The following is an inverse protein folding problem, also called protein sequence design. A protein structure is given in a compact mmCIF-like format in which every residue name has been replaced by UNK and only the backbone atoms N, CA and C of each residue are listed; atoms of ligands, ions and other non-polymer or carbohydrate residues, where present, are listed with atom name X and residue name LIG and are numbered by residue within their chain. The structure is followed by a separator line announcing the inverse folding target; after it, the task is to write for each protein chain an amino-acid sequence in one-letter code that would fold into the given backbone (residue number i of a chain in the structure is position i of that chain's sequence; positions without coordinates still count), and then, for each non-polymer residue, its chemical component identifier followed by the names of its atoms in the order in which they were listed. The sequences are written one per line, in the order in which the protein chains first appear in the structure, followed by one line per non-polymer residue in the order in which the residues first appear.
data_IF_444117078071
#
_entry.id   IF_444117078071
#
_cell.length_a   1.000
_cell.length_b   1.000
_cell.length_c   1.000
_cell.angle_alpha   90.00
_cell.angle_beta   90.00
_cell.angle_gamma   90.00
#
_symmetry.space_group_name_H-M   'P 1'
#
loop_
_entity.id
_entity.type
_entity.pdbx_description
1 polymer ?
#
# COMPACT_ATOMS: atom_id res chain seq x y z
N UNK A 1 13.63 -67.43 46.53
CA UNK A 1 14.01 -67.02 45.95
C UNK A 1 13.17 -66.58 44.39
N UNK A 2 12.97 -65.72 44.24
CA UNK A 2 12.59 -65.20 43.54
C UNK A 2 13.29 -64.47 42.63
N UNK A 3 13.59 -64.55 41.19
CA UNK A 3 14.51 -64.28 39.88
C UNK A 3 13.16 -63.09 39.88
N UNK A 4 13.62 -61.76 39.64
CA UNK A 4 12.94 -61.33 38.51
C UNK A 4 12.86 -60.66 37.36
N UNK A 5 12.65 -61.10 36.15
CA UNK A 5 13.00 -60.64 34.77
C UNK A 5 12.64 -59.56 34.62
N UNK A 6 13.72 -58.79 34.18
CA UNK A 6 13.15 -57.22 33.61
C UNK A 6 13.33 -57.00 31.96
N UNK A 7 12.44 -57.36 31.58
CA UNK A 7 11.77 -56.59 30.53
C UNK A 7 12.11 -55.67 29.63
N UNK A 8 13.37 -55.26 28.86
CA UNK A 8 13.34 -54.58 28.14
C UNK A 8 13.03 -54.23 27.00
N UNK A 9 11.84 -53.17 26.99
CA UNK A 9 11.33 -53.17 25.70
C UNK A 9 11.84 -51.49 24.90
N UNK A 10 12.52 -52.67 23.76
CA UNK A 10 12.80 -51.47 22.83
C UNK A 10 11.85 -50.78 21.81
N UNK A 11 11.56 -49.68 22.29
CA UNK A 11 10.83 -48.93 21.62
C UNK A 11 11.72 -48.48 20.17
N UNK A 12 11.59 -48.68 19.15
CA UNK A 12 11.86 -48.34 17.61
C UNK A 12 10.97 -47.54 17.46
N UNK A 13 12.05 -45.83 17.92
CA UNK A 13 10.76 -44.91 16.83
C UNK A 13 11.11 -44.91 15.66
N UNK A 14 10.83 -45.38 14.70
CA UNK A 14 10.35 -44.88 13.29
C UNK A 14 10.08 -43.64 13.10
N UNK A 15 11.59 -42.53 13.08
CA UNK A 15 11.17 -41.33 12.67
C UNK A 15 10.69 -41.67 10.87
N UNK A 16 9.68 -41.69 10.65
CA UNK A 16 8.94 -41.40 9.43
C UNK A 16 8.84 -39.88 8.62
N UNK A 17 10.41 -39.93 8.25
CA UNK A 17 10.55 -38.34 7.73
C UNK A 17 9.83 -38.73 6.42
N UNK A 18 8.73 -37.51 6.63
CA UNK A 18 7.73 -37.46 5.74
C UNK A 18 8.19 -35.93 4.39
N UNK A 19 9.21 -36.76 3.73
CA UNK A 19 9.06 -35.44 2.64
C UNK A 19 8.46 -35.64 2.26
N UNK A 20 7.66 -34.24 2.60
CA UNK A 20 6.91 -33.50 1.44
C UNK A 20 7.50 -33.17 -0.12
N UNK A 21 7.22 -34.46 -0.73
CA UNK A 21 7.39 -34.32 -2.59
C UNK A 21 6.38 -32.43 -2.85
N UNK A 22 7.35 -31.58 -2.60
CA UNK A 22 6.72 -30.15 -2.85
C UNK A 22 7.28 -30.37 -3.94
N UNK A 23 6.26 -30.22 -5.28
CA UNK A 23 6.34 -30.36 -6.58
C UNK A 23 6.61 -28.84 -6.72
N UNK A 24 8.02 -28.65 -7.19
CA UNK A 24 7.99 -27.31 -7.82
C UNK A 24 7.05 -26.66 -8.96
N UNK A 25 6.64 -25.98 -9.56
CA UNK A 25 5.81 -25.82 -10.58
C UNK A 25 7.32 -25.47 -11.12
N UNK A 26 6.95 -25.78 -12.99
CA UNK A 26 8.02 -25.29 -13.68
C UNK A 26 7.50 -24.12 -14.18
N UNK A 27 8.36 -23.08 -13.30
CA UNK A 27 8.72 -21.35 -13.86
C UNK A 27 7.95 -20.94 -15.34
N UNK A 28 8.41 -21.70 -15.93
CA UNK A 28 7.91 -21.55 -17.47
C UNK A 28 6.83 -21.54 -18.50
N UNK A 29 6.17 -22.06 -16.91
CA UNK A 29 4.65 -22.86 -17.07
C UNK A 29 3.49 -22.22 -16.35
N UNK A 30 4.00 -21.18 -15.29
CA UNK A 30 3.35 -20.36 -14.61
C UNK A 30 2.46 -18.73 -15.40
N UNK A 31 1.35 -18.90 -14.88
CA UNK A 31 1.12 -17.61 -15.75
C UNK A 31 0.54 -16.64 -14.55
N UNK A 32 1.08 -15.66 -14.79
CA UNK A 32 0.37 -14.55 -13.65
C UNK A 32 -0.06 -13.37 -14.53
N UNK A 33 -1.66 -13.15 -14.21
CA UNK A 33 -2.65 -12.10 -14.51
C UNK A 33 -2.42 -10.76 -13.35
N UNK A 34 -2.57 -9.65 -13.85
CA UNK A 34 -2.45 -8.01 -13.02
C UNK A 34 -3.73 -7.64 -12.95
N UNK A 35 -4.25 -6.73 -12.69
CA UNK A 35 -5.52 -5.92 -13.31
C UNK A 35 -4.99 -4.87 -11.77
N UNK A 36 -4.60 -3.60 -12.56
CA UNK A 36 -4.10 -2.18 -11.61
C UNK A 36 -5.23 -1.37 -12.11
N UNK A 37 -5.75 -1.09 -10.81
CA UNK A 37 -6.26 0.73 -11.03
C UNK A 37 -6.23 1.61 -11.02
N UNK A 38 -5.12 1.64 -12.14
CA UNK A 38 -4.51 2.66 -13.24
C UNK A 38 -3.31 2.79 -14.01
N UNK A 39 -2.97 3.55 -14.59
CA UNK A 39 -1.71 3.32 -15.39
C UNK A 39 -0.15 2.84 -14.78
N UNK A 40 0.32 2.07 -15.07
CA UNK A 40 1.66 1.17 -14.53
C UNK A 40 2.33 2.43 -14.35
N UNK A 41 2.30 3.33 -14.93
CA UNK A 41 3.24 4.75 -15.25
C UNK A 41 2.75 6.04 -14.63
N UNK A 42 2.11 6.06 -13.25
CA UNK A 42 1.57 6.43 -12.46
C UNK A 42 2.74 7.27 -11.43
N UNK A 43 3.78 6.50 -11.86
CA UNK A 43 5.12 7.50 -10.49
C UNK A 43 4.98 6.93 -8.86
N UNK A 44 4.18 5.92 -8.96
CA UNK A 44 3.37 5.62 -7.46
C UNK A 44 2.93 4.60 -7.46
N UNK A 45 1.56 3.87 -7.30
CA UNK A 45 1.02 3.06 -6.76
C UNK A 45 1.47 1.71 -7.88
N UNK A 46 0.51 2.45 -9.16
CA UNK A 46 1.10 1.36 -9.99
C UNK A 46 1.81 0.63 -10.42
N UNK A 47 2.94 1.66 -10.63
CA UNK A 47 4.54 1.44 -10.81
C UNK A 47 4.74 0.60 -9.96
N UNK A 48 4.81 0.98 -8.83
CA UNK A 48 5.37 -0.77 -7.74
C UNK A 48 5.03 -1.98 -8.05
N UNK A 49 3.25 -1.89 -8.40
CA UNK A 49 2.95 -3.26 -8.87
C UNK A 49 3.43 -4.04 -9.89
N UNK A 50 3.87 -2.62 -11.09
CA UNK A 50 4.59 -3.57 -12.33
C UNK A 50 5.84 -3.47 -12.15
N UNK A 51 6.54 -2.52 -11.60
CA UNK A 51 7.82 -3.21 -11.25
C UNK A 51 7.96 -4.78 -10.49
N UNK A 52 7.71 -5.12 -9.74
CA UNK A 52 7.27 -6.33 -9.20
C UNK A 52 6.93 -7.66 -9.79
N UNK A 53 6.08 -7.27 -10.65
CA UNK A 53 5.79 -8.76 -11.61
C UNK A 53 6.75 -8.66 -12.71
N UNK A 54 7.10 -7.75 -13.09
CA UNK A 54 8.07 -7.19 -13.94
C UNK A 54 9.48 -8.03 -13.55
N UNK A 55 10.21 -7.84 -12.28
CA UNK A 55 11.11 -8.88 -11.71
C UNK A 55 10.63 -10.48 -11.63
N UNK A 56 9.06 -10.56 -11.56
CA UNK A 56 9.17 -11.56 -11.38
C UNK A 56 9.46 -12.25 -12.87
N UNK A 57 9.03 -11.70 -13.55
CA UNK A 57 9.04 -12.35 -15.31
C UNK A 57 10.36 -12.49 -15.33
N UNK A 58 11.63 -11.71 -15.22
CA UNK A 58 13.11 -11.97 -15.17
C UNK A 58 13.36 -12.73 -14.56
N UNK A 59 13.09 -13.17 -13.03
CA UNK A 59 14.17 -13.76 -12.36
C UNK A 59 13.38 -15.43 -12.75
N UNK A 60 12.16 -15.42 -13.00
CA UNK A 60 11.75 -16.86 -13.42
C UNK A 60 10.82 -17.24 -14.74
N UNK A 61 11.06 -16.38 -15.63
CA UNK A 61 10.29 -16.59 -16.81
C UNK A 61 9.28 -17.20 -17.21
N UNK A 62 8.27 -16.38 -16.47
CA UNK A 62 6.77 -16.62 -15.84
C UNK A 62 6.09 -15.75 -16.80
N UNK A 63 4.92 -16.28 -17.60
CA UNK A 63 4.23 -15.30 -18.81
C UNK A 63 3.01 -14.69 -17.76
N UNK A 64 3.42 -13.67 -18.14
CA UNK A 64 2.52 -12.08 -17.86
C UNK A 64 1.64 -11.47 -18.66
N UNK A 65 0.36 -11.56 -17.89
CA UNK A 65 -0.59 -10.70 -18.57
C UNK A 65 -0.77 -9.61 -17.93
N UNK A 66 -0.73 -8.32 -17.84
CA UNK A 66 -1.03 -7.25 -17.22
C UNK A 66 -2.31 -6.34 -18.21
N UNK A 67 -3.28 -6.02 -17.00
CA UNK A 67 -4.25 -4.79 -17.30
C UNK A 67 -4.42 -3.59 -16.93
N UNK A 68 -4.62 -2.08 -16.89
CA UNK A 68 -4.76 -1.50 -16.17
C UNK A 68 -6.39 -0.91 -16.61
N UNK A 69 -6.97 -0.45 -15.18
CA UNK A 69 -8.31 0.13 -15.89
C UNK A 69 -8.07 1.66 -16.27
N UNK A 70 -9.43 1.27 -17.08
CA UNK A 70 -9.57 2.85 -18.08
C UNK A 70 -10.57 3.54 -17.36
N UNK A 71 -9.89 4.64 -17.78
CA UNK A 71 -10.24 5.56 -17.24
C UNK A 71 -12.38 5.92 -18.11
N UNK A 72 -13.10 6.25 -17.26
CA UNK A 72 -14.66 5.89 -17.44
C UNK A 72 -15.00 7.57 -17.55
N UNK A 73 -16.19 7.86 -18.17
CA UNK A 73 -16.28 7.22 -18.96
C UNK A 73 -16.33 7.25 -20.55
N UNK A 74 -15.99 6.09 -21.19
CA UNK A 74 -15.20 6.29 -22.62
C UNK A 74 -16.51 6.89 -23.43
N UNK A 75 -16.01 7.99 -24.58
CA UNK A 75 -16.79 8.39 -25.28
C UNK A 75 -17.13 7.75 -26.85
N UNK A 76 -18.90 7.60 -26.65
CA UNK A 76 -19.21 6.96 -27.61
C UNK A 76 -19.19 5.09 -27.11
N UNK A 77 -19.29 4.63 -26.03
CA UNK A 77 -19.45 2.94 -25.80
C UNK A 77 -20.81 3.38 -24.81
N UNK A 78 -21.40 2.36 -24.73
CA UNK A 78 -22.22 2.27 -23.56
C UNK A 78 -21.75 2.58 -22.09
N UNK A 79 -22.45 3.49 -21.86
CA UNK A 79 -22.09 3.81 -20.11
C UNK A 79 -22.30 2.91 -19.21
N UNK A 80 -21.08 2.09 -18.93
CA UNK A 80 -20.97 1.38 -17.98
C UNK A 80 -20.93 1.71 -16.88
N UNK A 81 -21.31 1.24 -15.73
CA UNK A 81 -20.93 1.78 -14.11
C UNK A 81 -19.72 1.65 -14.01
N UNK A 82 -18.95 2.27 -13.01
CA UNK A 82 -17.36 1.75 -12.81
C UNK A 82 -17.00 0.57 -12.42
N UNK A 83 -17.97 -0.04 -11.67
CA UNK A 83 -18.14 -1.18 -10.93
C UNK A 83 -18.01 -2.43 -12.17
N UNK A 84 -19.35 -2.58 -13.18
CA UNK A 84 -19.24 -3.23 -14.19
C UNK A 84 -17.79 -3.24 -15.17
N UNK A 85 -17.15 -1.70 -15.41
CA UNK A 85 -16.41 -2.12 -16.62
C UNK A 85 -14.97 -2.35 -15.11
N UNK A 86 -14.89 -2.22 -14.16
CA UNK A 86 -14.14 -3.42 -13.35
C UNK A 86 -14.15 -4.29 -13.80
N UNK A 87 -15.31 -5.15 -13.47
CA UNK A 87 -15.73 -6.43 -13.72
C UNK A 87 -15.39 -6.85 -14.82
N UNK A 88 -15.82 -5.81 -15.73
CA UNK A 88 -15.29 -6.52 -17.47
C UNK A 88 -13.50 -6.64 -17.44
N UNK A 89 -13.35 -5.80 -17.29
CA UNK A 89 -11.10 -5.81 -17.06
C UNK A 89 -11.07 -6.89 -16.11
N UNK A 90 -11.69 -7.42 -14.95
CA UNK A 90 -11.62 -8.57 -14.42
C UNK A 90 -11.58 -10.16 -15.19
N UNK A 91 -12.59 -10.22 -16.17
CA UNK A 91 -13.20 -11.28 -17.00
C UNK A 91 -11.90 -11.43 -17.81
N UNK A 92 -11.68 -10.20 -18.13
CA UNK A 92 -11.02 -9.81 -20.06
C UNK A 92 -9.32 -11.05 -19.25
N UNK A 93 -8.92 -10.39 -18.13
CA UNK A 93 -8.10 -10.93 -17.64
C UNK A 93 -8.06 -12.94 -17.07
N UNK A 94 -8.83 -12.96 -16.18
CA UNK A 94 -9.30 -14.05 -15.96
C UNK A 94 -9.79 -15.20 -16.76
N UNK A 95 -10.20 -15.19 -17.78
CA UNK A 95 -10.60 -16.18 -19.16
C UNK A 95 -9.05 -17.03 -19.27
N UNK A 96 -8.18 -15.33 -19.12
CA UNK A 96 -6.64 -16.62 -19.28
C UNK A 96 -6.67 -17.72 -18.62
N UNK A 97 -5.67 -18.96 -18.84
CA UNK A 97 -5.19 -19.98 -18.00
C UNK A 97 -3.89 -19.50 -16.70
N UNK A 98 -4.56 -18.84 -15.85
CA UNK A 98 -3.83 -18.18 -14.80
C UNK A 98 -3.35 -19.11 -13.95
N UNK A 99 -2.77 -18.88 -13.25
CA UNK A 99 -1.91 -19.53 -11.61
C UNK A 99 -2.53 -18.80 -10.85
N UNK A 100 -1.87 -17.37 -10.78
CA UNK A 100 -1.74 -16.22 -10.12
C UNK A 100 -2.62 -15.11 -10.67
N UNK A 101 -3.39 -14.63 -9.73
CA UNK A 101 -4.11 -13.14 -10.29
C UNK A 101 -4.07 -12.32 -9.30
N UNK A 102 -3.45 -11.16 -9.56
CA UNK A 102 -3.31 -9.52 -8.80
C UNK A 102 -3.99 -9.05 -9.10
N UNK A 103 -4.97 -8.61 -8.27
CA UNK A 103 -5.99 -7.32 -8.07
C UNK A 103 -5.56 -6.07 -7.06
N UNK A 104 -4.79 -5.23 -7.66
CA UNK A 104 -4.20 -4.25 -7.37
C UNK A 104 -5.17 -2.58 -6.54
N UNK A 105 -5.18 -2.63 -5.56
CA UNK A 105 -6.46 -1.53 -5.30
C UNK A 105 -7.69 -1.77 -4.48
N UNK A 106 -7.91 -1.03 -3.75
CA UNK A 106 -8.93 -1.67 -2.86
C UNK A 106 -10.50 -1.83 -3.44
N UNK A 107 -10.56 -1.64 -4.27
CA UNK A 107 -12.02 -1.49 -4.79
C UNK A 107 -12.42 -2.62 -5.29
N UNK A 108 -11.61 -3.65 -6.05
CA UNK A 108 -11.47 -4.80 -6.07
C UNK A 108 -11.41 -5.90 -5.31
N UNK A 109 -11.89 -5.59 -3.82
CA UNK A 109 -12.29 -6.73 -2.88
C UNK A 109 -13.51 -7.04 -2.84
N UNK A 110 -14.47 -6.69 -3.08
CA UNK A 110 -16.12 -7.43 -3.17
C UNK A 110 -15.09 -7.93 -4.28
N UNK A 111 -14.95 -7.79 -5.89
CA UNK A 111 -15.46 -8.26 -6.70
C UNK A 111 -13.94 -9.53 -6.85
N UNK A 112 -13.13 -9.57 -6.17
CA UNK A 112 -12.25 -10.83 -5.84
C UNK A 112 -12.82 -11.78 -5.53
N UNK A 113 -13.98 -11.76 -4.13
CA UNK A 113 -14.79 -12.90 -3.60
C UNK A 113 -15.47 -13.61 -4.73
N UNK A 114 -16.18 -12.43 -5.64
CA UNK A 114 -17.07 -13.21 -6.60
C UNK A 114 -15.56 -14.26 -7.45
N UNK A 115 -14.90 -13.50 -8.27
CA UNK A 115 -13.81 -13.90 -8.70
C UNK A 115 -13.30 -15.43 -8.62
N UNK A 116 -13.07 -15.29 -7.38
CA UNK A 116 -12.64 -16.90 -6.62
C UNK A 116 -13.44 -18.14 -6.57
N UNK A 117 -14.79 -17.52 -6.07
CA UNK A 117 -15.70 -18.50 -6.31
C UNK A 117 -16.09 -19.37 -8.29
N UNK A 118 -15.83 -18.18 -8.96
CA UNK A 118 -16.08 -18.55 -9.91
C UNK A 118 -15.39 -19.67 -10.65
N UNK A 119 -13.86 -19.05 -10.29
CA UNK A 119 -12.54 -20.21 -10.64
C UNK A 119 -11.86 -20.12 -9.23
N UNK A 120 -12.06 -21.13 -8.64
CA UNK A 120 -11.19 -22.23 -7.55
C UNK A 120 -9.85 -22.54 -8.07
N UNK A 121 -9.56 -22.91 -9.31
CA UNK A 121 -8.16 -23.20 -9.43
C UNK A 121 -7.44 -22.20 -9.73
N UNK A 122 -8.08 -20.91 -9.70
CA UNK A 122 -6.79 -19.40 -9.91
C UNK A 122 -6.80 -18.99 -7.91
N UNK A 123 -5.01 -19.07 -8.12
CA UNK A 123 -4.66 -18.33 -6.71
C UNK A 123 -4.81 -16.65 -6.83
N UNK A 124 -5.84 -15.99 -5.97
CA UNK A 124 -5.88 -14.41 -6.57
C UNK A 124 -5.11 -13.90 -5.04
N UNK A 125 -4.57 -12.33 -5.41
CA UNK A 125 -3.82 -11.90 -4.28
C UNK A 125 -4.34 -10.49 -4.29
N UNK A 126 -5.06 -9.71 -3.18
CA UNK A 126 -5.56 -8.73 -3.24
C UNK A 126 -4.68 -7.33 -2.46
N UNK A 127 -4.18 -6.67 -3.55
CA UNK A 127 -3.54 -5.43 -2.67
C UNK A 127 -4.16 -3.96 -2.03
N UNK A 128 -3.92 -3.08 -0.76
CA UNK A 128 -4.86 -2.64 -0.27
C UNK A 128 -6.49 -3.52 0.09
N UNK A 129 -6.46 -4.71 0.26
CA UNK A 129 -7.67 -5.17 0.85
C UNK A 129 -8.66 -4.79 2.06
N UNK A 130 -9.54 -3.97 1.05
CA UNK A 130 -10.30 -3.68 2.23
C UNK A 130 -11.34 -4.01 2.85
N UNK A 131 -11.75 -3.78 4.00
CA UNK A 131 -12.11 -4.76 5.18
C UNK A 131 -13.30 -5.86 4.95
N UNK A 132 -13.61 -7.03 4.51
CA UNK A 132 -14.19 -7.98 4.28
C UNK A 132 -15.85 -8.14 5.32
N UNK A 133 -15.70 -7.23 6.46
CA UNK A 133 -16.59 -7.41 7.15
C UNK A 133 -16.74 -8.79 7.83
N UNK A 134 -17.92 -9.38 7.83
CA UNK A 134 -18.11 -10.94 7.97
C UNK A 134 -18.01 -11.73 7.29
N UNK A 135 -17.50 -11.15 5.39
CA UNK A 135 -17.18 -12.30 4.51
C UNK A 135 -15.94 -12.85 5.24
N UNK A 136 -16.10 -14.15 4.80
CA UNK A 136 -14.41 -15.00 4.98
C UNK A 136 -13.57 -15.06 3.49
N UNK A 137 -12.30 -14.33 3.67
CA UNK A 137 -11.75 -14.61 2.74
C UNK A 137 -11.50 -16.14 2.53
N UNK A 138 -11.62 -15.91 0.47
CA UNK A 138 -11.81 -17.26 0.57
C UNK A 138 -10.50 -18.13 0.01
N UNK A 139 -10.27 -19.28 0.20
CA UNK A 139 -9.29 -20.14 0.56
C UNK A 139 -8.45 -20.15 -0.27
N UNK A 140 -8.67 -19.52 -1.78
CA UNK A 140 -8.02 -19.90 -2.91
C UNK A 140 -7.64 -17.84 -3.20
N UNK A 141 -7.92 -17.11 -2.07
CA UNK A 141 -7.67 -15.63 -2.22
C UNK A 141 -6.36 -15.41 -0.56
N UNK A 142 -5.59 -14.55 -1.21
CA UNK A 142 -4.57 -13.78 0.01
C UNK A 142 -4.96 -12.11 -0.22
N UNK A 143 -5.93 -11.48 0.98
CA UNK A 143 -5.89 -10.38 1.38
C UNK A 143 -4.49 -9.68 2.13
N UNK A 144 -4.31 -8.48 1.25
CA UNK A 144 -3.06 -7.52 2.07
C UNK A 144 -3.85 -6.56 2.21
N UNK A 145 -3.38 -5.82 3.32
CA UNK A 145 -3.78 -4.96 4.04
C UNK A 145 -2.12 -4.00 4.11
N UNK A 146 -1.90 -2.80 4.23
CA UNK A 146 -0.88 -2.25 4.87
C UNK A 146 -1.11 -0.73 6.15
N UNK A 147 -0.75 -1.03 6.64
CA UNK A 147 -0.58 -0.20 8.11
C UNK A 147 0.32 1.30 7.37
N UNK A 148 -0.74 2.19 6.40
CA UNK A 148 -0.74 3.04 6.11
C UNK A 148 0.00 4.34 7.07
N UNK A 149 -1.04 4.20 8.15
CA UNK A 149 -0.75 5.14 9.36
C UNK A 149 0.27 5.48 9.68
N UNK A 150 1.28 4.33 9.76
CA UNK A 150 2.35 4.10 10.06
C UNK A 150 3.24 5.38 9.98
N UNK A 151 3.47 5.00 8.62
CA UNK A 151 4.34 6.13 7.68
C UNK A 151 3.97 7.04 7.42
N UNK A 152 2.47 7.53 7.81
CA UNK A 152 1.84 8.89 7.46
C UNK A 152 2.26 9.36 9.19
N UNK A 153 2.04 8.34 10.21
CA UNK A 153 2.72 9.58 11.41
C UNK A 153 3.66 10.55 11.37
N UNK A 154 4.89 9.23 10.89
CA UNK A 154 6.36 9.92 10.22
C UNK A 154 6.09 11.00 9.47
N UNK A 155 5.61 10.60 8.09
CA UNK A 155 5.68 12.18 7.06
C UNK A 155 4.46 13.48 8.43
N UNK A 156 3.66 13.21 8.92
CA UNK A 156 3.04 14.01 9.67
C UNK A 156 4.21 14.99 10.79
N UNK A 157 4.89 14.26 11.75
CA UNK A 157 5.53 14.71 11.85
C UNK A 157 6.62 15.55 11.46
N UNK A 158 7.48 14.67 10.49
CA UNK A 158 8.39 15.38 9.08
C UNK A 158 7.75 16.82 9.17
N UNK A 159 6.65 16.63 8.59
CA UNK A 159 5.75 18.40 7.94
C UNK A 159 5.41 19.47 9.08
N UNK A 160 5.00 18.58 10.34
CA UNK A 160 5.09 19.51 11.59
C UNK A 160 6.50 19.99 12.02
N UNK A 161 7.65 19.43 12.25
CA UNK A 161 9.11 20.22 11.79
C UNK A 161 9.26 21.07 10.90
N UNK A 162 9.44 20.78 9.90
CA UNK A 162 9.67 21.73 8.50
C UNK A 162 8.63 22.33 8.33
N UNK A 163 7.95 22.60 8.54
CA UNK A 163 6.41 23.96 8.06
C UNK A 163 6.90 25.04 8.86
N UNK A 164 6.65 26.22 8.69
CA UNK A 164 6.95 27.81 8.99
C UNK A 164 5.64 27.93 9.04
N UNK A 165 4.57 27.45 8.67
CA UNK A 165 3.18 27.62 8.54
C UNK A 165 2.63 26.98 10.19
N UNK A 166 1.63 27.73 10.30
CA UNK A 166 0.53 26.88 11.24
C UNK A 166 -0.61 25.88 10.63
N UNK A 167 -0.59 25.27 9.69
CA UNK A 167 -1.60 25.01 8.87
C UNK A 167 -0.52 24.07 7.84
N UNK A 168 -1.02 22.68 7.91
CA UNK A 168 -0.40 21.61 7.05
C UNK A 168 -1.72 21.38 6.38
N UNK A 169 -1.41 20.97 4.83
CA UNK A 169 -2.25 20.57 4.04
C UNK A 169 -2.74 18.82 3.44
N UNK A 170 -3.38 18.36 3.30
CA UNK A 170 -4.04 17.21 3.58
C UNK A 170 -4.89 17.06 2.36
N UNK A 171 -4.84 16.46 0.85
CA UNK A 171 -4.66 16.93 -0.28
C UNK A 171 -5.47 15.30 -0.77
N UNK A 172 -6.82 14.84 -0.68
CA UNK A 172 -7.30 13.64 -1.21
C UNK A 172 -8.04 13.76 -2.69
N UNK A 173 -8.25 12.21 -3.25
CA UNK A 173 -9.04 12.14 -3.79
C UNK A 173 -10.23 12.20 -3.84
N UNK A 174 -11.32 11.33 -4.48
CA UNK A 174 -12.89 10.97 -3.79
C UNK A 174 -12.58 10.53 -2.47
N UNK A 175 -13.62 10.39 -1.92
CA UNK A 175 -13.74 10.03 -0.42
C UNK A 175 -13.48 8.99 -0.60
N UNK A 176 -13.35 7.93 0.73
CA UNK A 176 -13.27 6.35 0.83
C UNK A 176 -12.64 6.19 2.25
N UNK A 177 -13.22 5.46 2.71
CA UNK A 177 -12.22 4.84 3.77
C UNK A 177 -11.13 4.45 4.03
N UNK A 178 -10.74 3.86 3.03
CA UNK A 178 -8.94 3.31 3.14
C UNK A 178 -7.75 4.69 2.81
N UNK A 179 -8.87 6.14 2.65
CA UNK A 179 -8.07 7.16 3.15
C UNK A 179 -7.67 7.93 4.65
N UNK A 180 -8.39 7.06 5.52
CA UNK A 180 -8.53 7.18 6.79
C UNK A 180 -7.09 6.68 7.58
N UNK A 181 -7.14 5.90 6.94
CA UNK A 181 -5.26 5.36 8.08
C UNK A 181 -4.34 6.61 7.47
N UNK A 182 -4.22 6.67 6.02
CA UNK A 182 -3.50 7.85 5.86
C UNK A 182 -3.67 9.54 6.74
N UNK A 183 -5.19 9.82 6.72
CA UNK A 183 -5.51 10.80 6.87
C UNK A 183 -5.42 11.15 9.16
N UNK A 184 -5.50 10.17 9.76
CA UNK A 184 -5.57 10.14 11.28
C UNK A 184 -3.85 9.85 11.45
N UNK A 185 -3.11 8.82 10.72
CA UNK A 185 -1.79 8.71 11.05
C UNK A 185 -1.12 10.24 10.96
N UNK A 186 -1.39 10.84 9.91
CA UNK A 186 -0.65 12.17 9.38
C UNK A 186 -1.37 13.32 10.46
N UNK A 187 -2.67 13.11 10.71
CA UNK A 187 -2.74 14.39 12.10
C UNK A 187 -2.39 14.07 13.23
N UNK A 188 -2.12 12.54 13.71
CA UNK A 188 -1.52 12.25 14.87
C UNK A 188 0.25 12.50 14.70
N UNK A 189 0.93 12.19 14.02
CA UNK A 189 2.28 12.86 13.37
C UNK A 189 2.27 14.48 14.00
N UNK A 190 1.28 14.91 12.70
CA UNK A 190 1.40 16.23 13.49
C UNK A 190 1.25 16.95 14.34
N UNK A 191 0.14 16.18 15.55
CA UNK A 191 -0.02 16.35 16.83
C UNK A 191 0.37 16.12 18.13
N UNK A 192 1.66 15.38 17.35
CA UNK A 192 2.76 14.53 18.34
C UNK A 192 3.58 15.76 18.16
N UNK A 193 4.33 16.26 17.63
CA UNK A 193 5.37 17.31 16.85
C UNK A 193 5.05 18.17 17.73
N UNK A 194 3.64 19.05 17.63
CA UNK A 194 3.40 20.09 17.87
C UNK A 194 1.41 20.43 17.53
N UNK A 195 1.02 20.25 18.74
CA UNK A 195 -0.57 20.25 18.95
C UNK A 195 -1.41 21.65 18.34
N UNK A 196 -0.80 22.79 18.45
CA UNK A 196 -1.10 23.76 18.10
C UNK A 196 -0.95 24.26 16.60
N UNK A 197 -0.58 23.02 16.10
CA UNK A 197 -0.93 23.19 13.78
C UNK A 197 -2.06 22.51 13.87
N UNK A 198 -2.36 22.97 12.56
CA UNK A 198 -4.10 22.33 12.29
C UNK A 198 -3.44 22.38 10.97
N UNK A 199 -4.48 20.81 10.62
CA UNK A 199 -4.64 19.98 9.51
C UNK A 199 -5.75 20.64 8.63
N UNK A 200 -5.64 21.20 7.47
CA UNK A 200 -6.52 21.69 6.53
C UNK A 200 -6.84 20.35 5.11
N UNK A 201 -7.99 19.95 5.32
CA UNK A 201 -8.53 18.94 4.46
C UNK A 201 -8.99 19.58 2.90
N UNK A 202 -8.39 18.99 1.70
CA UNK A 202 -9.08 19.17 0.95
C UNK A 202 -9.53 17.55 0.05
N UNK A 203 -10.48 18.06 -0.75
CA UNK A 203 -10.93 16.74 -1.87
C UNK A 203 -11.23 16.93 -3.05
N UNK A 204 -10.31 16.58 -3.85
CA UNK A 204 -10.32 16.62 -5.26
C UNK A 204 -11.73 15.93 -5.62
N UNK A 205 -12.36 16.75 -6.44
CA UNK A 205 -13.37 15.53 -7.56
C UNK A 205 -12.99 14.49 -7.87
N UNK A 206 -12.33 14.08 -8.51
CA UNK A 206 -11.19 13.03 -9.23
C UNK A 206 -10.04 12.94 -9.12
N UNK A 207 -9.40 11.50 -9.37
CA UNK A 207 -8.05 10.77 -8.95
C UNK A 207 -7.28 11.27 -10.55
N UNK A 208 -8.02 11.72 -11.74
CA UNK A 208 -7.30 11.83 -12.67
C UNK A 208 -6.73 13.03 -13.46
N UNK A 209 -7.30 14.58 -12.60
CA UNK A 209 -6.73 15.45 -13.17
C UNK A 209 -6.02 16.32 -12.73
N UNK A 210 -4.83 16.23 -12.96
CA UNK A 210 -3.60 17.11 -12.68
C UNK A 210 -3.63 18.51 -12.30
N UNK A 211 -4.78 18.99 -13.75
CA UNK A 211 -4.50 21.02 -13.40
C UNK A 211 -5.33 20.89 -12.23
N UNK A 212 -6.55 19.90 -12.20
CA UNK A 212 -7.56 20.55 -10.76
C UNK A 212 -6.11 20.75 -9.85
N UNK A 213 -5.84 19.73 -9.78
CA UNK A 213 -4.90 19.18 -8.29
C UNK A 213 -3.95 20.48 -8.52
N UNK A 214 -3.41 21.13 -9.28
CA UNK A 214 -2.74 22.41 -9.36
C UNK A 214 -3.71 23.73 -8.74
N UNK A 215 -4.74 23.42 -9.71
CA UNK A 215 -5.48 24.87 -8.33
C UNK A 215 -5.40 24.72 -7.38
N UNK A 216 -5.92 23.64 -6.99
CA UNK A 216 -5.78 23.30 -5.78
C UNK A 216 -4.88 23.33 -4.82
N UNK A 217 -3.92 22.87 -4.97
CA UNK A 217 -2.41 23.26 -3.91
C UNK A 217 -1.84 24.55 -4.07
N UNK A 218 -2.46 25.27 -5.28
CA UNK A 218 -2.19 27.02 -5.45
C UNK A 218 -3.22 27.34 -3.86
N UNK A 219 -4.66 27.35 -4.45
CA UNK A 219 -5.77 27.98 -3.42
C UNK A 219 -5.00 27.44 -2.02
N UNK A 220 -4.46 26.46 -1.79
CA UNK A 220 -3.96 25.92 -0.21
C UNK A 220 -2.83 27.02 0.36
N UNK A 221 -1.50 26.55 -0.55
CA UNK A 221 -0.53 27.74 -0.22
C UNK A 221 -0.91 29.09 -0.69
N UNK A 222 -1.56 29.24 -1.02
CA UNK A 222 -1.80 30.91 -1.32
C UNK A 222 -3.42 31.56 0.12
N UNK A 223 -3.99 30.85 0.21
CA UNK A 223 -5.25 30.98 0.73
C UNK A 223 -5.33 30.72 2.23
N UNK A 224 -5.34 29.44 2.11
CA UNK A 224 -5.45 28.69 3.24
C UNK A 224 -4.36 28.31 4.07
N UNK A 225 -3.00 29.24 3.87
CA UNK A 225 -1.54 29.42 3.96
C UNK A 225 -1.17 28.16 4.59
N UNK A 226 -1.11 27.04 3.69
CA UNK A 226 -0.35 25.89 4.49
C UNK A 226 1.35 25.72 4.36
N UNK A 227 2.10 25.34 4.79
CA UNK A 227 3.45 25.49 4.77
C UNK A 227 3.40 24.20 3.64
N UNK A 228 3.43 22.78 3.79
CA UNK A 228 3.65 21.20 3.37
C UNK A 228 2.05 20.83 3.10
N UNK A 229 1.86 20.48 1.92
CA UNK A 229 0.71 19.67 1.52
C UNK A 229 1.17 17.70 1.29
N UNK A 230 0.22 17.13 1.95
CA UNK A 230 0.67 15.49 1.21
C UNK A 230 -0.63 15.40 0.84
N UNK A 231 -0.76 15.09 -0.42
CA UNK A 231 -1.45 14.78 -1.53
C UNK A 231 -1.29 13.01 -1.49
N UNK A 232 -2.92 12.57 -1.47
CA UNK A 232 -3.44 11.37 -1.81
C UNK A 232 -4.33 11.13 -2.84
N UNK A 233 -4.21 11.34 -4.14
CA UNK A 233 -5.23 11.83 -5.16
C UNK A 233 -4.75 11.06 -6.37
N UNK A 234 -3.84 10.47 -6.57
CA UNK A 234 -3.49 9.74 -7.65
C UNK A 234 -3.02 10.81 -8.51
N UNK A 235 -2.67 10.81 -10.00
CA UNK A 235 -2.28 11.47 -10.99
C UNK A 235 -3.06 12.90 -10.53
N UNK A 236 -4.19 13.51 -9.95
CA UNK A 236 -4.45 14.67 -9.60
C UNK A 236 -3.47 15.18 -8.25
N UNK A 237 -3.15 14.38 -7.60
CA UNK A 237 -1.79 14.71 -6.82
C UNK A 237 -0.92 15.47 -7.23
N UNK A 238 -0.30 14.58 -8.52
CA UNK A 238 1.09 15.15 -9.20
C UNK A 238 1.01 16.69 -9.92
N UNK A 239 -0.30 17.25 -9.19
CA UNK A 239 -0.68 18.71 -9.73
C UNK A 239 0.15 19.40 -8.46
N UNK A 240 -0.01 18.99 -7.64
CA UNK A 240 0.68 20.01 -5.89
C UNK A 240 2.36 20.03 -6.16
N UNK A 241 3.01 18.89 -6.75
CA UNK A 241 3.71 19.55 -7.24
C UNK A 241 4.55 20.37 -7.99
N UNK A 242 3.76 20.60 -9.27
CA UNK A 242 3.72 21.66 -10.38
C UNK A 242 3.97 22.87 -9.39
N UNK A 243 2.59 23.17 -8.68
CA UNK A 243 2.11 23.98 -7.86
C UNK A 243 3.38 24.67 -6.81
N UNK A 244 3.77 23.67 -6.09
CA UNK A 244 4.81 24.01 -5.17
C UNK A 244 6.00 24.47 -6.04
N UNK A 245 6.47 24.09 -6.90
CA UNK A 245 7.77 24.22 -7.90
C UNK A 245 7.51 25.80 -8.59
N UNK A 246 6.44 26.15 -9.19
CA UNK A 246 5.89 27.38 -9.56
C UNK A 246 6.02 28.33 -8.54
N UNK A 247 5.44 27.86 -7.21
CA UNK A 247 5.87 28.88 -5.74
C UNK A 247 6.87 29.28 -5.39
N UNK A 248 8.01 28.43 -5.31
CA UNK A 248 9.58 27.78 -4.83
C UNK A 248 9.78 27.27 -3.85
N UNK A 249 10.84 27.36 -3.22
CA UNK A 249 11.28 26.59 -2.32
C UNK A 249 10.70 26.57 -0.99
N UNK A 250 9.88 27.63 -0.27
CA UNK A 250 9.42 27.14 0.73
C UNK A 250 7.84 26.62 0.37
N UNK A 251 7.70 26.13 -0.70
CA UNK A 251 6.16 25.12 -0.47
C UNK A 251 6.34 24.27 -0.44
N UNK A 252 6.26 22.80 0.60
CA UNK A 252 6.87 21.44 0.48
C UNK A 252 5.59 20.66 0.13
N UNK A 253 6.12 19.76 -0.03
CA UNK A 253 5.42 18.09 -0.28
C UNK A 253 5.64 17.27 0.05
N UNK A 254 4.78 16.48 0.12
CA UNK A 254 4.93 14.87 0.83
C UNK A 254 4.86 14.07 -0.51
N UNK A 255 5.94 12.86 -0.84
CA UNK A 255 5.70 12.13 -1.59
C UNK A 255 5.09 11.03 -0.89
N UNK A 256 4.32 9.75 -2.24
CA UNK A 256 3.49 8.90 -1.34
C UNK A 256 3.83 7.83 -2.59
N UNK A 257 3.97 6.18 -2.29
CA UNK A 257 4.35 4.91 -2.35
C UNK A 257 5.76 4.99 -3.09
N UNK A 258 6.58 5.79 -3.79
CA UNK A 258 7.66 5.81 -4.23
C UNK A 258 8.46 6.69 -3.50
N UNK A 259 9.49 7.24 -3.42
CA UNK A 259 10.61 8.34 -3.35
C UNK A 259 10.44 8.99 -4.92
N UNK A 260 9.83 10.36 -4.61
CA UNK A 260 8.80 11.28 -5.33
C UNK A 260 9.99 12.76 -5.73
N UNK A 261 10.80 12.23 -4.44
CA UNK A 261 11.72 13.59 -4.72
C UNK A 261 12.70 14.42 -5.66
N UNK A 262 12.74 13.59 -6.68
CA UNK A 262 13.00 13.61 -8.56
C UNK A 262 11.82 14.59 -9.28
N UNK A 263 10.85 14.82 -8.88
CA UNK A 263 9.49 15.39 -9.50
C UNK A 263 9.85 17.01 -9.12
N UNK A 264 10.01 17.20 -7.68
CA UNK A 264 10.25 18.44 -7.26
C UNK A 264 11.51 18.57 -6.37
N UNK A 265 12.87 18.39 -6.38
CA UNK A 265 13.90 18.48 -5.49
C UNK A 265 13.87 19.25 -4.46
N UNK A 266 13.62 20.31 -4.95
CA UNK A 266 13.47 21.43 -3.90
C UNK A 266 12.20 21.96 -2.91
N UNK A 267 11.38 20.74 -3.05
CA UNK A 267 10.12 20.88 -2.25
C UNK A 267 9.59 19.66 -1.76
N UNK A 268 10.20 18.42 -2.05
CA UNK A 268 9.80 17.41 -1.85
C UNK A 268 10.89 16.89 -0.42
N UNK A 269 10.06 16.95 0.76
CA UNK A 269 10.70 17.03 1.95
C UNK A 269 10.87 15.54 2.58
N UNK A 270 10.08 14.58 1.78
CA UNK A 270 10.02 13.35 2.16
C UNK A 270 9.38 12.48 1.30
N UNK A 271 9.18 11.29 0.98
CA UNK A 271 7.99 10.49 1.00
C UNK A 271 8.00 9.10 1.44
N UNK A 272 6.59 9.27 1.57
CA UNK A 272 6.17 7.30 2.13
C UNK A 272 6.35 6.50 1.45
N UNK A 273 7.13 5.55 1.49
CA UNK A 273 7.02 4.72 0.90
C UNK A 273 6.34 3.15 0.84
N UNK A 274 5.68 2.38 -0.46
CA UNK A 274 5.18 1.46 0.00
C UNK A 274 5.48 0.49 -1.09
N UNK A 275 6.60 -0.44 -0.46
CA UNK A 275 6.63 -1.45 -1.69
C UNK A 275 5.95 -2.82 -1.94
N UNK A 276 4.87 -2.42 -2.68
CA UNK A 276 4.11 -3.39 -2.85
C UNK A 276 4.35 -4.41 -3.87
N UNK A 277 5.80 -3.70 -5.31
CA UNK A 277 6.04 -4.55 -5.73
C UNK A 277 7.00 -5.77 -4.93
N UNK A 278 7.61 -5.51 -3.76
CA UNK A 278 8.09 -6.48 -2.69
C UNK A 278 7.49 -7.60 -2.29
N UNK A 279 5.98 -7.52 -1.70
CA UNK A 279 4.94 -8.03 -1.35
C UNK A 279 4.64 -9.11 -2.42
N UNK A 280 4.55 -8.60 -3.56
CA UNK A 280 3.88 -9.07 -5.18
C UNK A 280 4.77 -10.09 -5.72
N UNK A 281 6.17 -9.89 -5.49
CA UNK A 281 7.18 -10.59 -5.89
C UNK A 281 7.61 -11.77 -5.07
N UNK A 282 7.30 -11.31 -3.14
CA UNK A 282 7.48 -12.57 -1.89
C UNK A 282 6.32 -13.68 -2.50
N UNK A 283 5.17 -13.52 -1.99
CA UNK A 283 3.92 -14.05 -2.46
C UNK A 283 4.57 -14.79 -4.12
N UNK A 284 4.23 -14.39 -4.74
CA UNK A 284 4.70 -15.32 -5.96
C UNK A 284 5.67 -16.04 -6.03
N UNK A 285 7.39 -15.37 -5.76
CA UNK A 285 8.10 -16.71 -5.66
C UNK A 285 7.96 -17.65 -5.03
N UNK A 286 7.27 -17.54 -3.84
CA UNK A 286 7.15 -18.46 -2.67
C UNK A 286 6.01 -19.69 -3.46
N UNK A 287 5.12 -18.70 -4.07
CA UNK A 287 3.99 -19.99 -5.24
C UNK A 287 4.68 -20.77 -6.00
N UNK A 288 5.93 -20.01 -6.57
CA UNK A 288 6.53 -20.65 -8.25
C UNK A 288 7.23 -21.64 -7.75
N UNK A 289 8.41 -21.49 -6.18
CA UNK A 289 9.22 -22.27 -5.97
C UNK A 289 8.60 -23.59 -5.16
N UNK A 290 7.85 -23.31 -4.32
CA UNK A 290 7.10 -24.38 -3.63
C UNK A 290 6.00 -24.61 -3.97
N UNK A 291 4.97 -24.21 -5.18
CA UNK A 291 3.74 -24.98 -5.19
C UNK A 291 2.72 -24.37 -4.06
N UNK A 292 2.69 -23.61 -2.82
CA UNK A 292 1.93 -23.35 -1.92
C UNK A 292 1.52 -22.20 -1.64
N UNK A 293 0.36 -21.45 -2.01
CA UNK A 293 -0.46 -20.33 -1.79
C UNK A 293 -1.17 -20.43 -0.76
N UNK A 294 -0.82 -19.23 -0.07
CA UNK A 294 -1.47 -18.99 1.76
C UNK A 294 -2.89 -18.55 1.72
N UNK A 295 -3.59 -19.02 0.91
CA UNK A 295 -4.68 -18.60 1.05
C UNK A 295 -5.78 -18.21 2.25
N UNK A 296 -6.88 -17.88 1.99
CA UNK A 296 -7.92 -17.62 3.39
C UNK A 296 -7.36 -16.93 4.48
N UNK A 297 -7.04 -16.03 4.06
CA UNK A 297 -6.37 -15.42 5.09
C UNK A 297 -6.17 -14.15 4.74
N UNK A 298 -6.26 -12.55 5.64
CA UNK A 298 -5.69 -11.50 5.40
C UNK A 298 -4.20 -11.16 6.00
N UNK A 299 -3.48 -10.70 5.53
CA UNK A 299 -1.95 -10.08 6.23
C UNK A 299 -1.96 -8.48 6.07
N UNK A 300 -1.33 -7.98 7.11
CA UNK A 300 -0.91 -7.15 7.42
C UNK A 300 0.58 -6.86 7.27
N UNK A 301 0.70 -5.25 6.69
CA UNK A 301 2.51 -5.34 6.36
C UNK A 301 2.52 -3.72 6.82
N UNK A 302 3.52 -3.42 7.47
CA UNK A 302 4.14 -2.10 7.73
C UNK A 302 5.36 -1.49 7.80
N UNK A 303 5.66 -1.17 8.96
CA UNK A 303 7.23 -0.71 8.89
C UNK A 303 7.90 -1.92 9.43
N UNK A 304 7.47 -2.78 10.25
CA UNK A 304 7.68 -3.76 10.92
C UNK A 304 8.49 -4.60 10.15
N UNK A 305 7.85 -5.05 8.81
CA UNK A 305 7.46 -6.13 7.59
C UNK A 305 8.65 -5.06 6.27
N UNK A 306 9.12 -3.98 6.57
CA UNK A 306 9.98 -3.32 5.59
C UNK A 306 9.32 -2.90 4.36
N UNK A 307 7.87 -2.97 4.48
CA UNK A 307 7.43 -2.81 3.25
C UNK A 307 6.11 -1.58 3.08
N UNK A 308 6.36 -0.94 4.46
CA UNK A 308 5.90 0.77 4.87
C UNK A 308 7.51 1.17 4.89
N UNK A 309 7.78 2.53 4.21
CA UNK A 309 8.96 3.21 5.13
C UNK A 309 8.72 4.78 4.72
N UNK A 310 9.66 5.49 5.38
CA UNK A 310 9.59 6.97 5.04
C UNK A 310 10.93 7.08 4.64
N UNK A 311 11.16 7.68 3.61
CA UNK A 311 12.35 8.27 3.36
C UNK A 311 13.36 9.43 4.18
N UNK A 312 14.24 8.94 4.27
CA UNK A 312 14.87 9.83 5.55
C UNK A 312 16.55 10.84 5.01
N UNK A 313 16.18 11.49 4.28
CA UNK A 313 17.57 12.12 3.68
C UNK A 313 17.94 13.56 4.30
N UNK A 314 19.37 13.36 5.05
CA UNK A 314 19.74 14.45 5.86
C UNK A 314 19.61 15.64 5.06
N UNK A 315 20.47 15.55 3.94
CA UNK A 315 20.29 16.94 3.52
C UNK A 315 19.26 17.88 3.07
N UNK A 316 17.93 17.22 3.41
CA UNK A 316 16.86 17.80 3.09
C UNK A 316 16.40 18.06 4.65
N UNK A 317 16.36 17.02 5.85
CA UNK A 317 15.72 16.92 6.96
C UNK A 317 16.71 17.89 7.92
N UNK A 318 17.99 17.23 7.70
CA UNK A 318 18.94 17.55 9.14
C UNK A 318 19.15 16.67 9.74
N UNK A 319 19.98 15.85 10.38
CA UNK A 319 20.45 14.86 10.85
C UNK A 319 19.69 14.34 12.33
N UNK A 320 19.55 16.05 12.82
CA UNK A 320 19.07 15.77 14.16
C UNK A 320 17.33 14.91 13.91
N UNK A 321 16.48 15.72 12.73
CA UNK A 321 15.70 15.14 12.07
C UNK A 321 15.31 14.02 12.08
N UNK A 322 16.55 13.58 11.15
CA UNK A 322 16.43 11.58 10.83
C UNK A 322 16.64 10.78 11.94
N UNK A 323 17.21 11.60 13.26
CA UNK A 323 17.43 10.69 14.45
C UNK A 323 16.05 10.69 15.07
N UNK A 324 15.42 11.60 15.10
CA UNK A 324 13.92 11.86 15.82
C UNK A 324 13.20 10.96 15.12
N UNK A 325 13.26 10.73 13.89
CA UNK A 325 12.25 10.28 12.99
C UNK A 325 12.58 8.49 13.46
N UNK A 326 13.68 8.43 13.05
CA UNK A 326 13.88 6.28 13.75
C UNK A 326 14.04 6.34 14.84
N UNK A 327 14.00 7.12 15.66
CA UNK A 327 13.39 6.84 17.23
C UNK A 327 12.04 6.47 17.21
N UNK A 328 11.03 7.28 16.48
CA UNK A 328 9.71 7.27 16.23
C UNK A 328 9.18 5.79 15.48
N UNK A 329 9.76 5.66 14.56
CA UNK A 329 10.10 4.57 13.60
C UNK A 329 10.16 3.32 14.64
N UNK A 330 11.05 3.16 15.13
CA UNK A 330 11.61 2.49 16.37
C UNK A 330 10.56 1.94 17.60
N UNK A 331 9.60 3.06 18.09
CA UNK A 331 8.50 2.86 18.74
C UNK A 331 7.97 2.55 18.53
N UNK A 332 7.39 2.94 16.86
CA UNK A 332 6.18 2.43 16.35
C UNK A 332 6.23 0.82 16.12
N UNK A 333 7.48 0.84 15.67
CA UNK A 333 7.79 -1.06 15.84
C UNK A 333 7.40 -1.96 16.82
N UNK A 334 8.30 -1.41 17.95
CA UNK A 334 7.80 -1.84 19.40
C UNK A 334 6.52 -2.13 19.97
N UNK A 335 5.73 -1.35 19.37
CA UNK A 335 4.28 -1.11 19.82
C UNK A 335 4.08 -0.46 20.65
N UNK A 336 5.17 0.50 21.47
CA UNK A 336 5.22 2.21 22.35
C UNK A 336 4.02 2.71 21.74
N UNK A 337 4.07 3.01 20.38
CA UNK A 337 3.48 4.16 20.16
C UNK A 337 2.75 3.35 18.78
N UNK A 338 1.29 3.44 19.26
CA UNK A 338 0.25 2.58 18.69
C UNK A 338 -0.47 3.90 17.49
N UNK A 339 -0.40 3.81 16.06
CA UNK A 339 -0.42 4.98 15.65
C UNK A 339 -2.22 5.20 15.30
N UNK A 340 -2.82 5.99 15.35
CA UNK A 340 -4.39 5.89 15.21
C UNK A 340 -5.01 5.86 13.53
N UNK A 341 -5.74 4.85 13.39
CA UNK A 341 -6.14 4.60 11.90
C UNK A 341 -7.48 5.36 11.65
N UNK A 342 -8.40 5.62 12.59
CA UNK A 342 -9.65 6.13 12.88
C UNK A 342 -9.77 7.44 13.53
N UNK A 343 -10.89 8.00 13.62
CA UNK A 343 -11.08 9.35 14.56
C UNK A 343 -11.19 9.24 15.95
N UNK A 344 -11.72 7.83 16.03
CA UNK A 344 -11.92 7.56 17.87
C UNK A 344 -10.41 6.93 18.43
N UNK A 345 -10.01 6.09 17.23
CA UNK A 345 -8.21 6.31 17.79
C UNK A 345 -7.53 7.24 17.67
N UNK A 346 -7.76 8.08 17.08
CA UNK A 346 -7.39 9.61 17.36
C UNK A 346 -7.51 10.22 18.63
N UNK A 347 -8.65 10.53 18.87
CA UNK A 347 -8.89 10.65 20.38
C UNK A 347 -8.93 10.34 21.08
N UNK A 348 -8.39 8.88 21.35
CA UNK A 348 -7.99 8.17 22.51
C UNK A 348 -6.31 8.11 22.48
N UNK A 349 -5.80 8.21 21.51
CA UNK A 349 -4.41 8.75 21.34
C UNK A 349 -3.81 10.01 21.70
N UNK A 350 -5.00 11.08 21.80
CA UNK A 350 -4.67 12.48 21.85
C UNK A 350 -4.65 12.70 23.67
N UNK A 351 -5.90 11.46 23.98
CA UNK A 351 -5.33 11.82 25.85
C UNK A 351 -4.86 10.89 26.86
N UNK A 352 -3.60 10.24 25.76
CA UNK A 352 -2.82 9.61 26.24
C UNK A 352 -1.35 10.05 26.65
N UNK A 353 -1.41 11.80 25.49
CA UNK A 353 -0.32 12.72 24.99
C UNK A 353 -0.52 13.94 26.25
#
# INVERSE_FOLDING_TARGET
MFKRFVFIVLSLLVLACFKSNKKSVKSDKVVIGVLANGSFYDKGYNQSVYDGVVKLKDDFGIKLITKSLRPYPIEGERLLTANEAMAEDAYDVQKNPLNLFWLAGHQFSSLSVKLSYERPDICYGIIDAFDYGDIRVPKNSLAIKFRNEEAAFLAGYIAAKMSRKEKIGFLTGPESEYLNDFKFGFKAGIFYANPKLRLVSKKAPSRFDKEKGKEMARFMYKEDKVGVIFPIAGITGLGVYDAAKELGPKYYVIGLNQDQSYIAPQNVITSVLKDIGKVIYSVSSDYIKNGVFKGGVVIDRGLKEGVIEIVKDPDVLNNRLVNEVVELENKIISGEIIVPDSEYAFDLFKSKL
#
